data_IF_140159685438
#
_entry.id   IF_140159685438
#
_cell.length_a   1.000
_cell.length_b   1.000
_cell.length_c   1.000
_cell.angle_alpha   90.00
_cell.angle_beta   90.00
_cell.angle_gamma   90.00
#
_symmetry.space_group_name_H-M   'P 1'
#
loop_
_entity.id
_entity.type
_entity.pdbx_description
1 polymer ?
#
# COMPACT_ATOMS: atom_id res chain seq x y z
N UNK A 1 1.55 -12.64 -8.99
CA UNK A 1 0.77 -12.72 -7.90
C UNK A 1 -0.13 -11.13 -8.19
N UNK A 2 -1.15 -11.26 -7.19
CA UNK A 2 -1.54 -9.69 -7.44
C UNK A 2 -2.09 -9.45 -5.98
N UNK A 3 -2.32 -8.19 -5.91
CA UNK A 3 -2.70 -7.88 -3.85
C UNK A 3 -3.45 -6.78 -4.01
N UNK A 4 -5.05 -6.99 -4.20
CA UNK A 4 -5.93 -5.52 -4.29
C UNK A 4 -5.83 -5.23 -2.67
N UNK A 5 -5.95 -3.35 -2.03
CA UNK A 5 -6.30 -3.51 -0.89
C UNK A 5 -7.42 -3.80 -0.26
N UNK A 6 -7.37 -4.00 0.84
CA UNK A 6 -8.49 -4.69 1.65
C UNK A 6 -10.35 -4.31 0.94
N UNK A 7 -9.85 -3.12 1.48
CA UNK A 7 -11.26 -1.91 1.10
C UNK A 7 -12.28 -2.25 -0.11
N UNK A 8 -11.48 -3.03 -1.38
CA UNK A 8 -11.84 -2.97 -2.28
C UNK A 8 -12.91 -3.75 -2.76
N UNK A 9 -14.05 -3.52 -3.37
CA UNK A 9 -14.73 -4.74 -3.62
C UNK A 9 -14.27 -5.69 -5.12
N UNK A 10 -14.64 -6.66 -5.64
CA UNK A 10 -13.89 -7.63 -6.22
C UNK A 10 -13.69 -6.75 -7.81
N UNK A 11 -15.02 -6.08 -8.26
CA UNK A 11 -14.77 -5.39 -9.64
C UNK A 11 -14.05 -4.58 -9.68
N UNK A 12 -13.59 -3.42 -8.40
CA UNK A 12 -12.40 -2.59 -9.02
C UNK A 12 -10.90 -2.94 -8.69
N UNK A 13 -11.00 -4.54 -7.68
CA UNK A 13 -10.04 -5.15 -8.15
C UNK A 13 -9.33 -5.50 -9.10
N UNK A 14 -10.74 -6.53 -10.20
CA UNK A 14 -10.12 -7.32 -11.49
C UNK A 14 -9.51 -5.83 -12.35
N UNK A 15 -10.30 -4.91 -12.42
CA UNK A 15 -10.06 -3.80 -13.18
C UNK A 15 -8.93 -3.31 -12.96
N UNK A 16 -8.50 -3.04 -11.45
CA UNK A 16 -6.71 -2.22 -11.04
C UNK A 16 -5.91 -3.50 -11.95
N UNK A 17 -6.47 -4.48 -11.66
CA UNK A 17 -5.17 -5.66 -12.45
C UNK A 17 -5.07 -5.72 -13.48
N UNK A 18 -6.05 -5.72 -14.44
CA UNK A 18 -6.00 -5.75 -15.63
C UNK A 18 -5.19 -4.42 -16.28
N UNK A 19 -5.66 -3.18 -15.73
CA UNK A 19 -4.81 -1.97 -15.67
C UNK A 19 -3.21 -2.38 -15.61
N UNK A 20 -3.21 -2.42 -14.66
CA UNK A 20 -1.37 -2.84 -14.16
C UNK A 20 -0.66 -3.95 -15.10
N UNK A 21 -1.83 -5.29 -16.06
CA UNK A 21 -1.10 -6.29 -16.45
C UNK A 21 -0.90 -5.41 -17.50
N UNK A 22 -1.65 -4.19 -18.41
CA UNK A 22 -1.71 -3.88 -19.72
C UNK A 22 -0.77 -2.98 -19.12
N UNK A 23 -0.75 -2.48 -18.29
CA UNK A 23 1.00 -1.19 -18.11
C UNK A 23 1.67 -1.87 -18.17
N UNK A 24 2.22 -2.43 -17.19
CA UNK A 24 3.72 -3.40 -17.18
C UNK A 24 4.22 -4.13 -18.38
N UNK A 25 3.27 -4.50 -19.37
CA UNK A 25 3.75 -4.99 -20.47
C UNK A 25 3.87 -4.02 -22.24
N UNK A 26 3.41 -2.57 -21.13
CA UNK A 26 3.47 -1.55 -22.44
C UNK A 26 4.87 -1.00 -22.24
N UNK A 27 4.83 0.08 -23.31
CA UNK A 27 6.21 1.41 -23.17
C UNK A 27 6.25 2.06 -22.12
N UNK A 28 5.05 2.11 -21.45
CA UNK A 28 4.91 3.04 -20.51
C UNK A 28 5.70 2.93 -18.85
N UNK A 29 6.18 1.54 -18.66
CA UNK A 29 6.94 1.71 -18.04
C UNK A 29 7.93 0.95 -18.44
N UNK A 30 9.48 1.92 -19.25
CA UNK A 30 10.39 1.19 -19.70
C UNK A 30 11.25 0.42 -18.67
N UNK A 31 12.12 -0.94 -18.87
CA UNK A 31 12.98 -1.77 -18.53
C UNK A 31 11.48 -2.53 -17.87
N UNK A 32 10.62 -3.14 -18.14
CA UNK A 32 9.11 -3.81 -17.63
C UNK A 32 8.80 -4.68 -18.41
N UNK A 33 8.93 -4.64 -19.60
CA UNK A 33 8.45 -5.39 -20.89
C UNK A 33 8.98 -6.49 -21.00
N UNK A 34 10.43 -6.43 -20.67
CA UNK A 34 11.47 -7.76 -21.13
C UNK A 34 11.88 -8.55 -19.81
N UNK A 35 11.78 -7.80 -18.45
CA UNK A 35 11.92 -8.24 -17.43
C UNK A 35 11.19 -9.55 -17.19
N UNK A 36 12.10 -10.47 -16.36
CA UNK A 36 11.36 -11.66 -15.27
C UNK A 36 11.01 -11.55 -14.30
N UNK A 37 11.59 -10.41 -13.40
CA UNK A 37 10.95 -10.42 -11.84
C UNK A 37 10.80 -8.29 -12.31
N UNK A 38 9.43 -8.21 -12.36
CA UNK A 38 8.55 -7.62 -11.90
C UNK A 38 7.72 -6.97 -10.73
N UNK A 39 7.26 -5.22 -10.23
CA UNK A 39 6.67 -5.67 -9.12
C UNK A 39 6.25 -3.69 -9.90
N UNK A 40 4.74 -3.60 -9.78
CA UNK A 40 4.32 -2.71 -9.91
C UNK A 40 3.13 -2.04 -8.68
N UNK A 41 3.39 -0.63 -8.23
CA UNK A 41 2.42 -0.81 -7.09
C UNK A 41 1.75 0.32 -7.54
N UNK A 42 0.39 0.07 -7.86
CA UNK A 42 -0.96 1.39 -8.05
C UNK A 42 -2.14 1.94 -7.23
N UNK A 43 -2.18 2.37 -6.94
CA UNK A 43 -3.16 3.00 -5.50
C UNK A 43 -4.29 1.98 -5.11
N UNK A 44 -4.63 1.14 -6.37
CA UNK A 44 -5.94 -0.23 -6.11
C UNK A 44 -5.51 -1.47 -5.82
N UNK A 45 -3.89 -1.63 -6.58
CA UNK A 45 -3.57 -2.93 -6.62
C UNK A 45 -2.28 -2.83 -6.48
N UNK A 46 -1.07 -4.07 -6.63
CA UNK A 46 -0.03 -4.49 -6.92
C UNK A 46 -0.29 -5.80 -7.59
N UNK A 47 0.79 -5.64 -8.32
CA UNK A 47 0.62 -7.09 -9.13
C UNK A 47 2.72 -7.16 -9.23
N UNK A 48 2.65 -8.57 -8.76
CA UNK A 48 4.36 -8.70 -8.34
C UNK A 48 4.52 -10.23 -9.43
N UNK A 49 5.68 -10.28 -10.68
CA UNK A 49 6.12 -11.62 -10.78
C UNK A 49 7.21 -11.76 -10.83
N UNK A 50 7.73 -12.89 -10.81
CA UNK A 50 9.78 -13.14 -10.92
C UNK A 50 9.36 -14.14 -11.46
N UNK A 51 10.93 -14.56 -11.88
CA UNK A 51 11.13 -15.71 -11.82
C UNK A 51 12.31 -17.09 -10.90
N UNK A 52 12.03 -16.32 -9.77
CA UNK A 52 12.22 -16.85 -8.51
C UNK A 52 10.90 -17.12 -7.44
N UNK A 53 10.85 -17.99 -6.83
CA UNK A 53 9.49 -18.08 -5.78
C UNK A 53 9.70 -16.92 -4.43
N UNK A 54 8.87 -16.37 -4.42
CA UNK A 54 8.80 -15.21 -3.39
C UNK A 54 7.47 -15.56 -1.98
N UNK A 55 6.76 -16.82 -2.71
CA UNK A 55 5.56 -17.37 -1.67
C UNK A 55 6.12 -17.50 -0.53
N UNK A 56 5.09 -17.50 0.48
CA UNK A 56 5.30 -17.33 2.15
C UNK A 56 6.96 -17.08 2.64
N UNK A 57 7.69 -15.88 2.09
CA UNK A 57 9.12 -15.50 2.27
C UNK A 57 8.91 -14.38 2.78
N UNK A 58 8.79 -13.58 3.57
CA UNK A 58 9.32 -12.11 3.78
C UNK A 58 9.98 -11.38 2.85
N UNK A 59 9.55 -10.45 2.20
CA UNK A 59 10.40 -9.50 1.23
C UNK A 59 10.49 -8.05 2.23
N UNK A 60 11.45 -7.59 2.51
CA UNK A 60 11.56 -6.51 3.42
C UNK A 60 12.37 -5.54 2.43
N UNK A 61 12.84 -6.04 1.17
CA UNK A 61 13.71 -5.08 0.05
C UNK A 61 12.86 -3.64 -0.25
N UNK A 62 13.53 -3.35 -0.49
CA UNK A 62 12.67 -2.01 -1.86
C UNK A 62 11.36 -1.15 -1.53
N UNK A 63 11.55 -0.96 0.11
CA UNK A 63 10.52 0.18 0.81
C UNK A 63 10.37 1.01 -0.35
N UNK A 64 8.85 1.31 -0.78
CA UNK A 64 8.79 2.97 -1.82
C UNK A 64 7.73 3.43 -0.32
N UNK A 65 8.50 4.47 -0.40
CA UNK A 65 7.63 5.60 0.67
C UNK A 65 6.71 6.92 -0.10
N UNK A 66 5.96 7.50 0.26
CA UNK A 66 5.63 8.78 -0.57
C UNK A 66 5.25 9.63 1.18
N UNK A 67 5.67 10.92 1.37
CA UNK A 67 5.56 11.31 2.47
C UNK A 67 5.09 12.59 2.01
N UNK A 68 3.63 12.84 2.51
CA UNK A 68 3.09 14.24 2.56
C UNK A 68 3.02 15.17 3.59
N UNK A 69 3.10 16.50 3.41
CA UNK A 69 2.79 17.63 4.55
C UNK A 69 1.34 17.74 4.69
N UNK A 70 0.73 16.93 5.95
CA UNK A 70 -0.32 17.16 6.79
C UNK A 70 -0.12 18.17 7.63
N UNK A 71 -1.10 19.20 7.72
CA UNK A 71 -1.24 20.51 8.45
C UNK A 71 -1.63 19.76 10.06
N UNK A 72 -0.72 18.61 10.66
CA UNK A 72 -1.16 18.10 12.14
C UNK A 72 -1.10 19.26 13.07
N UNK A 73 -1.98 19.50 13.65
CA UNK A 73 -2.01 20.91 14.56
C UNK A 73 -1.17 20.52 15.72
N UNK A 74 -1.04 19.38 15.90
CA UNK A 74 -0.16 19.45 17.07
C UNK A 74 0.35 18.11 16.89
N UNK A 75 2.18 18.29 16.48
CA UNK A 75 2.56 17.27 16.35
C UNK A 75 3.35 15.77 17.09
N UNK A 76 3.68 16.20 18.58
CA UNK A 76 3.86 15.47 19.31
C UNK A 76 2.72 15.11 20.08
N UNK A 77 1.43 15.11 19.95
CA UNK A 77 0.52 14.54 20.15
C UNK A 77 0.56 13.08 19.23
N UNK A 78 0.27 13.94 17.86
CA UNK A 78 0.24 12.97 16.45
C UNK A 78 1.00 11.73 16.88
N UNK A 79 2.53 11.91 17.25
CA UNK A 79 3.22 10.66 16.95
C UNK A 79 2.99 9.58 18.04
N UNK A 80 2.25 9.91 19.47
CA UNK A 80 2.27 9.50 20.29
C UNK A 80 0.58 8.24 19.64
N UNK A 81 -0.19 9.17 19.23
CA UNK A 81 -1.72 8.67 18.98
C UNK A 81 -0.84 7.77 17.29
N UNK A 82 -0.45 8.60 16.62
CA UNK A 82 0.07 6.94 15.33
C UNK A 82 0.85 6.25 15.94
N UNK A 83 1.63 6.27 16.42
CA UNK A 83 2.58 5.23 17.12
C UNK A 83 1.18 3.89 17.66
N UNK A 84 0.44 4.38 18.34
CA UNK A 84 -0.47 3.70 19.55
C UNK A 84 -1.37 2.71 18.35
N UNK A 85 -1.84 3.65 17.57
CA UNK A 85 -3.15 3.18 16.73
C UNK A 85 -2.33 2.00 15.25
N UNK A 86 -1.30 2.39 14.75
CA UNK A 86 -0.51 2.07 13.77
C UNK A 86 -0.41 0.40 14.14
N UNK A 87 0.30 0.18 15.67
CA UNK A 87 0.51 -1.43 16.54
C UNK A 87 -0.38 -2.30 16.11
N UNK A 88 -1.66 -1.59 17.10
CA UNK A 88 -3.27 -2.24 17.13
C UNK A 88 -3.44 -2.33 15.82
N UNK A 89 -3.12 -2.02 14.29
CA UNK A 89 -3.81 -2.03 13.33
C UNK A 89 -3.00 -2.83 12.79
N UNK A 90 -1.64 -3.29 13.13
CA UNK A 90 -0.88 -4.17 12.50
C UNK A 90 -1.10 -5.16 13.44
N UNK A 91 -1.59 -5.62 14.54
CA UNK A 91 -1.81 -6.80 15.28
C UNK A 91 -2.45 -7.56 14.53
N UNK A 92 -3.93 -6.76 14.71
CA UNK A 92 -4.94 -7.02 13.68
C UNK A 92 -4.89 -7.89 12.80
N UNK A 93 -4.76 -6.98 11.62
CA UNK A 93 -3.46 -7.19 10.05
C UNK A 93 -3.41 -8.65 9.76
N UNK A 94 -1.66 -9.05 11.27
CA UNK A 94 -1.14 -10.08 11.06
C UNK A 94 -1.63 -11.26 11.85
N UNK A 95 -2.76 -10.91 12.60
CA UNK A 95 -3.40 -12.25 13.64
C UNK A 95 -4.17 -13.10 12.49
N UNK A 96 -4.28 -12.74 11.61
CA UNK A 96 -5.48 -13.83 10.45
C UNK A 96 -4.63 -14.93 10.11
N UNK A 97 -4.84 -16.33 9.72
CA UNK A 97 -4.15 -17.32 9.18
C UNK A 97 -3.73 -17.43 8.05
N UNK A 98 -2.71 -18.20 7.35
CA UNK A 98 -2.11 -18.26 6.10
C UNK A 98 -3.26 -18.14 5.38
N UNK A 99 -3.13 -18.09 4.11
CA UNK A 99 -4.29 -17.56 2.76
C UNK A 99 -5.58 -16.53 3.40
N UNK A 100 -5.83 -16.66 4.58
CA UNK A 100 -7.03 -15.55 4.93
C UNK A 100 -6.35 -14.17 4.61
N UNK A 101 -7.30 -13.01 4.48
CA UNK A 101 -7.69 -11.66 4.51
C UNK A 101 -6.63 -10.83 5.33
N UNK A 102 -5.58 -10.40 5.27
CA UNK A 102 -4.17 -10.08 6.44
C UNK A 102 -4.88 -8.44 6.00
N UNK A 103 -5.83 -7.61 6.73
CA UNK A 103 -5.96 -6.82 6.28
C UNK A 103 -6.45 -6.09 7.70
N UNK A 104 -6.26 -4.60 7.69
CA UNK A 104 -6.89 -4.23 9.39
C UNK A 104 -6.93 -2.62 8.49
N UNK A 105 -7.98 -1.75 9.73
CA UNK A 105 -8.11 -0.14 9.50
C UNK A 105 -8.19 0.13 10.87
N UNK A 106 -7.88 1.27 11.18
CA UNK A 106 -8.65 1.96 12.33
C UNK A 106 -8.42 3.29 12.44
N UNK A 107 -9.32 4.30 13.04
CA UNK A 107 -10.06 5.40 13.45
C UNK A 107 -9.43 5.92 14.59
N UNK A 108 -8.90 7.04 15.43
CA UNK A 108 -8.21 7.64 16.37
C UNK A 108 -8.80 8.99 16.26
N UNK A 109 -9.27 9.61 17.64
CA UNK A 109 -8.94 11.27 17.68
C UNK A 109 -7.97 11.44 18.23
N UNK A 110 -7.24 12.57 17.60
CA UNK A 110 -5.99 13.32 17.89
C UNK A 110 -6.53 14.31 19.24
N UNK A 111 -6.09 14.11 20.02
CA UNK A 111 -6.20 15.16 21.23
C UNK A 111 -6.21 16.20 21.02
N UNK A 112 -7.38 17.26 21.63
CA UNK A 112 -6.49 18.81 21.73
C UNK A 112 -7.00 19.15 20.18
N UNK A 113 -7.60 18.77 19.54
CA UNK A 113 -8.34 19.37 18.04
C UNK A 113 -9.60 18.74 17.11
N UNK A 114 -9.81 19.05 15.96
CA UNK A 114 -10.84 18.18 15.85
C UNK A 114 -10.24 17.34 14.41
N UNK A 115 -9.08 17.04 14.31
CA UNK A 115 -8.33 15.94 13.58
C UNK A 115 -8.37 14.37 14.05
N UNK A 116 -9.08 13.68 13.17
CA UNK A 116 -9.25 12.27 13.18
C UNK A 116 -7.63 11.45 12.45
N UNK A 117 -6.84 10.49 13.23
CA UNK A 117 -6.22 9.82 12.50
C UNK A 117 -6.65 8.42 11.87
N UNK A 118 -6.64 7.93 10.76
CA UNK A 118 -7.12 7.10 9.82
C UNK A 118 -5.48 6.06 9.68
N UNK A 119 -5.44 4.99 10.33
CA UNK A 119 -4.30 3.88 9.97
C UNK A 119 -5.32 2.73 9.09
N UNK A 120 -4.51 2.11 8.19
CA UNK A 120 -4.56 0.82 8.12
C UNK A 120 -3.43 0.03 7.94
N UNK A 121 -3.40 -1.61 7.58
CA UNK A 121 -2.04 -2.07 7.67
C UNK A 121 -2.53 -3.60 6.75
N UNK A 122 -1.69 -3.78 5.84
CA UNK A 122 -1.80 -5.22 4.83
C UNK A 122 -0.92 -5.83 4.97
N UNK A 123 -1.12 -7.44 4.45
CA UNK A 123 0.19 -8.04 4.72
C UNK A 123 -0.02 -8.95 2.99
N UNK A 124 0.48 -9.47 2.13
CA UNK A 124 0.02 -10.61 1.50
C UNK A 124 0.04 -11.69 2.31
N UNK A 125 -1.54 -12.75 1.81
CA UNK A 125 -2.11 -13.68 2.22
C UNK A 125 -1.43 -14.94 2.76
N UNK A 126 -0.37 -14.92 1.57
CA UNK A 126 0.81 -16.27 1.66
C UNK A 126 1.76 -16.33 3.20
N UNK A 127 1.73 -15.21 4.15
CA UNK A 127 2.62 -15.27 4.98
C UNK A 127 2.19 -15.48 6.44
N UNK A 128 3.20 -16.27 7.23
CA UNK A 128 2.72 -16.91 8.62
C UNK A 128 2.29 -15.29 9.46
N UNK A 129 1.35 -15.11 10.33
CA UNK A 129 1.16 -14.00 11.27
C UNK A 129 2.47 -13.40 11.86
N UNK A 130 3.55 -14.12 11.93
CA UNK A 130 4.47 -13.78 12.52
C UNK A 130 5.60 -13.02 11.47
N UNK A 131 5.77 -13.26 10.02
CA UNK A 131 6.31 -12.82 9.14
C UNK A 131 5.55 -11.47 8.66
N UNK A 132 4.04 -11.24 8.81
CA UNK A 132 3.49 -10.59 8.53
C UNK A 132 3.75 -8.91 9.20
N UNK A 133 3.84 -9.67 10.93
CA UNK A 133 3.77 -8.81 11.83
C UNK A 133 5.13 -7.76 11.47
N UNK A 134 6.43 -9.07 11.23
CA UNK A 134 8.11 -8.67 11.08
C UNK A 134 7.65 -7.34 10.06
N UNK A 135 6.96 -7.95 8.30
CA UNK A 135 6.94 -7.05 7.87
C UNK A 135 6.52 -5.49 8.09
N UNK A 136 5.52 -5.78 9.12
CA UNK A 136 4.78 -4.06 8.87
C UNK A 136 5.43 -3.50 9.95
N UNK A 137 6.10 -3.78 11.19
CA UNK A 137 7.19 -3.64 12.35
C UNK A 137 8.48 -2.69 11.30
N UNK A 138 8.90 -3.03 10.19
CA UNK A 138 9.89 -2.27 9.68
C UNK A 138 9.29 -1.30 8.59
N UNK A 139 8.02 -1.50 8.02
CA UNK A 139 6.82 -0.26 7.42
C UNK A 139 6.86 0.65 8.49
N UNK A 140 6.41 0.46 9.42
CA UNK A 140 6.06 1.38 10.86
C UNK A 140 7.48 2.00 11.23
N UNK A 141 8.38 1.44 11.41
CA UNK A 141 10.14 2.47 11.54
C UNK A 141 9.95 3.01 10.59
N UNK A 142 10.20 2.75 9.22
CA UNK A 142 10.43 4.05 8.04
C UNK A 142 9.32 4.76 8.24
N UNK A 143 8.43 4.83 8.68
CA UNK A 143 6.89 5.88 8.83
C UNK A 143 7.71 6.84 9.41
N UNK A 144 7.52 6.24 10.65
CA UNK A 144 8.15 6.98 11.60
C UNK A 144 9.52 8.15 11.31
N UNK A 145 10.39 7.56 10.86
CA UNK A 145 11.55 7.87 10.45
C UNK A 145 11.85 8.70 9.49
N UNK A 146 10.89 8.58 8.26
CA UNK A 146 10.92 9.10 6.94
C UNK A 146 10.23 10.35 6.86
N UNK A 147 8.72 9.94 7.63
CA UNK A 147 7.42 10.63 7.22
C UNK A 147 6.68 11.48 8.41
N UNK A 148 7.75 10.82 9.74
CA UNK A 148 6.59 11.15 10.74
C UNK A 148 5.54 10.88 11.45
N UNK A 149 5.37 9.73 10.37
CA UNK A 149 3.92 8.87 10.61
C UNK A 149 2.77 9.81 10.05
N UNK A 150 3.44 10.60 9.32
CA UNK A 150 2.34 11.54 9.04
C UNK A 150 1.74 11.39 7.60
N UNK A 151 0.73 11.07 6.39
CA UNK A 151 0.64 10.86 5.14
C UNK A 151 1.02 10.05 4.46
N UNK A 152 1.46 8.48 4.75
CA UNK A 152 2.33 8.15 4.33
C UNK A 152 2.17 7.03 4.18
N UNK A 153 2.06 6.57 2.40
CA UNK A 153 1.86 5.24 2.21
C UNK A 153 2.98 4.56 2.21
N UNK A 154 3.86 3.15 2.77
CA UNK A 154 4.84 2.82 2.79
C UNK A 154 4.58 1.30 2.36
N UNK A 155 5.37 1.17 1.77
CA UNK A 155 4.71 -0.24 0.72
C UNK A 155 6.05 -1.06 0.62
N UNK A 156 6.25 -2.40 1.08
CA UNK A 156 7.42 -3.31 1.02
C UNK A 156 6.64 -4.46 -0.10
N UNK A 157 7.19 -5.38 -0.69
CA UNK A 157 6.29 -6.57 -1.45
C UNK A 157 5.84 -7.71 -0.94
N UNK A 158 5.79 -7.73 0.64
CA UNK A 158 5.06 -8.03 1.56
C UNK A 158 4.08 -7.41 2.58
N UNK A 159 4.21 -6.12 2.77
CA UNK A 159 3.22 -5.42 3.34
C UNK A 159 3.44 -4.63 3.12
N UNK A 160 1.83 -3.59 3.47
CA UNK A 160 1.88 -2.22 3.23
C UNK A 160 1.61 -1.42 4.35
N UNK A 161 1.61 0.27 4.57
CA UNK A 161 0.81 0.61 5.79
C UNK A 161 0.66 1.77 5.08
N UNK A 162 -0.41 2.33 5.19
CA UNK A 162 -1.04 3.87 5.26
C UNK A 162 -1.60 4.64 6.46
N UNK A 163 -1.12 5.70 6.94
CA UNK A 163 -1.85 6.74 7.95
C UNK A 163 -2.23 7.97 7.15
N UNK A 164 -3.33 8.60 7.54
CA UNK A 164 -3.50 9.71 6.89
C UNK A 164 -4.33 10.93 8.12
N UNK A 165 -4.81 12.10 7.86
CA UNK A 165 -5.39 12.84 8.30
C UNK A 165 -7.02 13.40 7.92
N UNK A 166 -7.27 12.02 6.60
CA UNK A 166 -8.28 12.65 5.84
C UNK A 166 -8.70 11.19 5.85
N UNK A 167 -10.07 10.58 5.71
CA UNK A 167 -10.30 9.34 5.11
C UNK A 167 -10.21 8.97 3.79
N UNK A 168 -9.86 7.63 4.00
CA UNK A 168 -9.41 7.02 2.62
C UNK A 168 -9.37 5.36 2.44
N UNK A 169 -9.88 4.73 3.17
CA UNK A 169 -10.49 3.26 2.93
C UNK A 169 -12.38 3.74 3.03
N UNK A 170 -12.57 2.46 2.40
CA UNK A 170 -14.18 2.58 2.35
C UNK A 170 -14.51 1.65 3.60
N UNK A 171 -15.40 2.16 3.88
CA UNK A 171 -16.04 1.57 5.35
C UNK A 171 -16.58 0.07 5.28
N UNK A 172 -16.06 -1.00 6.11
CA UNK A 172 -16.27 -2.57 5.91
C UNK A 172 -18.07 -2.55 6.04
N UNK A 173 -18.62 -1.67 6.45
CA UNK A 173 -20.62 -1.85 6.07
C UNK A 173 -21.05 -0.93 5.34
N UNK A 174 -19.97 -0.62 4.16
CA UNK A 174 -21.22 -0.03 3.19
C UNK A 174 -21.83 -1.55 2.57
N UNK A 175 -23.40 -2.01 2.80
CA UNK A 175 -24.56 -2.10 1.76
C UNK A 175 -24.11 -1.13 0.88
N UNK A 176 -23.90 -1.26 -0.22
CA UNK A 176 -24.24 -0.22 -1.56
C UNK A 176 -25.08 0.38 -2.04
N UNK A 177 -24.34 1.88 -1.10
CA UNK A 177 -25.04 3.09 -1.31
C UNK A 177 -24.18 4.10 -1.73
N UNK A 178 -24.46 3.95 -3.22
CA UNK A 178 -23.93 4.99 -4.15
C UNK A 178 -24.44 6.50 -3.91
N UNK A 179 -23.47 7.18 -3.07
CA UNK A 179 -23.72 8.57 -3.11
C UNK A 179 -22.71 9.49 -3.38
N UNK A 180 -21.98 9.88 -4.27
CA UNK A 180 -21.31 10.94 -5.05
C UNK A 180 -21.10 11.82 -4.52
N UNK A 181 -19.49 11.73 -4.12
CA UNK A 181 -18.72 13.03 -3.80
C UNK A 181 -18.56 13.58 -5.09
N UNK A 182 -18.16 14.87 -5.23
CA UNK A 182 -17.70 15.86 -6.58
C UNK A 182 -16.75 15.77 -6.75
N UNK A 183 -16.61 14.48 -8.07
CA UNK A 183 -15.11 14.53 -8.94
C UNK A 183 -15.40 16.02 -9.28
N UNK A 184 -14.34 16.47 -8.86
CA UNK A 184 -13.14 17.60 -9.07
C UNK A 184 -11.93 16.46 -9.90
N UNK A 185 -12.46 15.60 -10.80
CA UNK A 185 -11.32 14.79 -11.30
C UNK A 185 -11.16 16.38 -12.82
N UNK A 186 -9.87 17.64 -12.36
CA UNK A 186 -8.85 17.92 -13.38
C UNK A 186 -7.87 17.43 -14.09
N UNK A 187 -9.03 16.93 -15.03
CA UNK A 187 -7.99 16.22 -16.87
C UNK A 187 -7.24 17.00 -17.06
N UNK A 188 -6.22 17.21 -16.86
CA UNK A 188 -5.45 18.25 -18.04
C UNK A 188 -3.80 17.17 -17.77
N UNK A 189 -3.40 15.64 -18.69
CA UNK A 189 -2.53 15.78 -19.26
C UNK A 189 -1.36 14.92 -18.19
N UNK A 190 -0.70 13.41 -18.83
CA UNK A 190 0.88 12.81 -18.55
C UNK A 190 0.56 11.73 -17.37
N UNK A 191 0.72 10.65 -17.61
CA UNK A 191 1.06 9.54 -16.71
C UNK A 191 -0.04 8.68 -15.73
N UNK A 192 -0.23 7.48 -15.73
CA UNK A 192 -1.65 6.95 -15.36
C UNK A 192 -1.53 7.29 -13.77
N UNK A 193 -2.85 8.29 -13.63
CA UNK A 193 -3.05 9.05 -11.54
C UNK A 193 -3.10 7.79 -11.23
N UNK A 194 -3.00 6.74 -11.06
CA UNK A 194 -2.69 5.40 -10.17
C UNK A 194 -1.76 5.14 -10.06
N UNK A 195 -0.76 5.36 -10.43
CA UNK A 195 0.77 5.06 -10.41
C UNK A 195 1.63 5.30 -8.85
N UNK A 196 2.10 4.36 -8.14
CA UNK A 196 2.59 4.73 -7.38
C UNK A 196 4.08 4.44 -7.54
N UNK A 197 4.63 3.39 -7.63
CA UNK A 197 5.89 2.92 -7.48
C UNK A 197 5.98 1.55 -8.79
N UNK A 198 6.90 1.45 -9.39
CA UNK A 198 7.64 0.29 -9.88
C UNK A 198 8.88 -0.56 -9.15
N UNK A 199 9.83 -1.90 -9.59
CA UNK A 199 10.71 -2.21 -9.80
C UNK A 199 10.82 -3.12 -10.35
N UNK A 200 11.85 -2.71 -11.32
CA UNK A 200 11.78 -3.95 -12.87
C UNK A 200 13.34 -4.25 -12.62
N UNK A 201 13.52 -5.93 -12.53
CA UNK A 201 15.06 -6.00 -12.89
C UNK A 201 15.65 -6.18 -14.25
N UNK A 202 16.26 -5.42 -14.78
CA UNK A 202 16.39 -6.51 -16.45
C UNK A 202 17.76 -6.98 -16.16
N UNK A 203 17.57 -8.58 -16.55
CA UNK A 203 18.38 -8.94 -16.86
C UNK A 203 19.99 -8.57 -18.03
N UNK A 204 20.31 -7.30 -17.88
CA UNK A 204 21.39 -6.74 -18.60
C UNK A 204 22.47 -8.04 -18.64
N UNK A 205 22.46 -8.82 -19.01
CA UNK A 205 24.00 -9.38 -19.43
C UNK A 205 23.70 -9.13 -21.28
N UNK A 206 23.89 -7.98 -21.39
CA UNK A 206 23.90 -7.60 -22.73
C UNK A 206 25.62 -8.16 -23.33
N UNK A 207 24.78 -9.23 -23.78
CA UNK A 207 25.75 -9.98 -24.92
C UNK A 207 26.31 -8.79 -25.79
N UNK A 208 27.60 -8.64 -25.83
CA UNK A 208 28.23 -7.79 -26.52
C UNK A 208 28.53 -8.90 -27.46
N UNK A 209 27.57 -9.32 -29.12
CA UNK A 209 28.61 -9.49 -30.22
C UNK A 209 29.13 -8.65 -30.78
#
# INVERSE_FOLDING_TARGET
MFLCWGDLPPQLCSQCVANATKDILSDSYPNCYLTTDARIELRDCMIRFSNRSFFSTVDLNSYFYSCSSSDASDKTNWMSVFSKTINEVADEAANSTVGAKKYATKEARISGGFQSLYCEAQCTPDLSPQDCRKCLNVSIANSQQFCEGLASPVSSPSCSIRSDVYPFYRPSTALAQQERFPQIFSSTDSQHPAYLSHNCSSNETMITT
#
